data_IF_170205346728
#
_entry.id   IF_170205346728
#
_cell.length_a   1.000
_cell.length_b   1.000
_cell.length_c   1.000
_cell.angle_alpha   90.00
_cell.angle_beta   90.00
_cell.angle_gamma   90.00
#
_symmetry.space_group_name_H-M   'P 1'
#
loop_
_entity.id
_entity.type
_entity.pdbx_description
1 polymer ?
#
# COMPACT_ATOMS: atom_id res chain seq x y z
N UNK A 1 11.37 15.93 5.83
CA UNK A 1 9.84 15.96 4.56
C UNK A 1 10.27 17.29 3.85
N UNK A 2 10.28 18.37 4.75
CA UNK A 2 10.56 19.89 4.38
C UNK A 2 11.76 19.84 3.19
N UNK A 3 12.44 19.38 3.70
CA UNK A 3 14.20 19.12 2.81
C UNK A 3 14.06 18.57 1.86
N UNK A 4 13.36 17.59 1.92
CA UNK A 4 13.40 16.42 0.72
C UNK A 4 12.14 16.43 -0.29
N UNK A 5 11.15 17.63 0.24
CA UNK A 5 10.13 17.70 -0.65
C UNK A 5 9.54 18.98 -0.30
N UNK A 6 10.28 20.29 -0.89
CA UNK A 6 10.26 21.56 -0.78
C UNK A 6 8.40 22.30 -0.95
N UNK A 7 8.24 22.89 -0.19
CA UNK A 7 7.00 23.36 -0.34
C UNK A 7 6.78 24.41 -2.10
N UNK A 8 5.87 23.96 -2.64
CA UNK A 8 5.17 24.78 -3.94
C UNK A 8 5.43 25.93 -3.66
N UNK A 9 6.56 26.86 -4.33
CA UNK A 9 5.92 28.26 -4.47
C UNK A 9 4.90 28.81 -4.89
N UNK A 10 4.34 28.16 -5.70
CA UNK A 10 3.29 28.61 -6.53
C UNK A 10 2.13 27.70 -6.24
N UNK A 11 1.10 26.98 -5.28
CA UNK A 11 0.59 25.92 -5.27
C UNK A 11 -0.84 26.39 -6.08
N UNK A 12 -1.38 25.32 -6.95
CA UNK A 12 -2.67 25.80 -7.63
C UNK A 12 -4.02 25.36 -6.60
N UNK A 13 -5.04 25.85 -6.96
CA UNK A 13 -5.86 25.81 -6.56
C UNK A 13 -6.58 24.43 -6.66
N UNK A 14 -6.98 23.18 -5.75
CA UNK A 14 -7.24 22.40 -6.19
C UNK A 14 -8.62 21.89 -5.54
N UNK A 15 -9.65 21.19 -6.22
CA UNK A 15 -11.07 20.63 -6.41
C UNK A 15 -10.93 19.33 -5.67
N UNK A 16 -12.13 18.76 -5.76
CA UNK A 16 -12.41 17.26 -5.15
C UNK A 16 -12.24 16.76 -6.55
N UNK A 17 -13.15 17.29 -7.76
CA UNK A 17 -12.99 16.76 -8.73
C UNK A 17 -11.57 16.37 -9.58
N UNK A 18 -10.68 17.68 -9.38
CA UNK A 18 -8.90 17.99 -9.92
C UNK A 18 -8.63 16.48 -8.87
N UNK A 19 -8.76 16.46 -7.32
CA UNK A 19 -8.22 15.23 -6.53
C UNK A 19 -8.44 13.46 -7.14
N UNK A 20 -9.90 13.79 -7.99
CA UNK A 20 -10.26 12.20 -8.06
C UNK A 20 -9.81 12.03 -9.73
N UNK A 21 -9.20 13.25 -10.35
CA UNK A 21 -8.52 12.62 -11.81
C UNK A 21 -6.95 12.83 -11.31
N UNK A 22 -6.35 13.12 -10.11
CA UNK A 22 -4.91 12.77 -9.57
C UNK A 22 -4.88 11.50 -9.54
N UNK A 23 -5.86 10.94 -8.61
CA UNK A 23 -5.98 9.14 -8.68
C UNK A 23 -6.18 8.53 -9.45
N UNK A 24 -7.30 9.10 -10.56
CA UNK A 24 -7.36 8.05 -11.61
C UNK A 24 -5.64 8.59 -12.57
N UNK A 25 -5.39 9.29 -12.60
CA UNK A 25 -4.41 9.18 -13.63
C UNK A 25 -3.41 8.39 -13.14
N UNK A 26 -3.17 8.40 -11.89
CA UNK A 26 -2.14 7.23 -11.16
C UNK A 26 -2.83 5.68 -11.40
N UNK A 27 -3.55 5.16 -11.23
CA UNK A 27 -4.33 4.43 -11.36
C UNK A 27 -4.17 3.99 -13.01
N UNK A 28 -3.95 4.73 -14.24
CA UNK A 28 -4.43 4.64 -15.65
C UNK A 28 -2.58 4.11 -15.46
N UNK A 29 -1.70 5.01 -15.02
CA UNK A 29 0.07 4.87 -14.98
C UNK A 29 0.81 3.41 -14.74
N UNK A 30 -0.27 3.43 -13.42
CA UNK A 30 0.18 1.77 -12.98
C UNK A 30 -0.26 0.56 -13.21
N UNK A 31 -1.57 0.88 -14.20
CA UNK A 31 -1.98 -0.13 -14.78
C UNK A 31 -1.10 -0.09 -16.46
N UNK A 32 -0.61 0.58 -16.95
CA UNK A 32 -0.04 0.98 -18.13
C UNK A 32 1.54 0.37 -18.10
N UNK A 33 2.04 0.25 -16.39
CA UNK A 33 3.30 -0.06 -15.88
C UNK A 33 3.01 -1.57 -15.79
N UNK A 34 2.11 -1.88 -14.77
CA UNK A 34 1.98 -3.26 -15.31
C UNK A 34 2.05 -4.15 -16.23
N UNK A 35 1.17 -3.65 -17.22
CA UNK A 35 1.55 -4.13 -18.37
C UNK A 35 2.12 -4.28 -19.45
N UNK A 36 3.27 -3.55 -18.98
CA UNK A 36 4.71 -3.62 -20.00
C UNK A 36 5.56 -4.17 -18.92
N UNK A 37 5.34 -5.04 -17.72
CA UNK A 37 5.91 -5.43 -16.81
C UNK A 37 5.58 -6.86 -17.08
N UNK A 38 4.32 -6.83 -17.30
CA UNK A 38 3.80 -8.38 -17.68
C UNK A 38 3.84 -9.04 -18.97
N UNK A 39 4.03 -8.34 -20.17
CA UNK A 39 4.60 -8.24 -21.61
C UNK A 39 6.54 -9.08 -21.44
N UNK A 40 6.62 -8.95 -20.41
CA UNK A 40 8.22 -9.78 -20.29
C UNK A 40 7.97 -11.29 -20.28
N UNK A 41 8.02 -11.91 -21.49
CA UNK A 41 7.92 -13.49 -21.12
C UNK A 41 9.55 -14.06 -21.03
N UNK A 42 10.20 -13.53 -21.50
CA UNK A 42 11.21 -14.36 -21.53
C UNK A 42 12.30 -14.40 -20.20
N UNK A 43 12.43 -15.70 -19.80
CA UNK A 43 12.68 -16.41 -18.49
C UNK A 43 14.13 -15.73 -17.92
N UNK A 44 14.90 -15.45 -18.95
CA UNK A 44 16.44 -14.95 -18.92
C UNK A 44 16.82 -13.78 -19.00
N UNK A 45 15.57 -13.07 -19.22
CA UNK A 45 15.80 -11.59 -18.87
C UNK A 45 16.92 -10.92 -17.82
N UNK A 46 17.62 -10.08 -18.32
CA UNK A 46 18.48 -9.35 -17.20
C UNK A 46 18.26 -8.29 -17.46
N UNK A 47 18.28 -7.32 -16.86
CA UNK A 47 18.56 -5.48 -16.55
C UNK A 47 18.96 -5.14 -15.74
N UNK A 48 20.54 -4.38 -15.96
CA UNK A 48 21.11 -3.95 -14.93
C UNK A 48 21.14 -2.68 -14.99
N UNK A 49 20.45 -2.49 -13.90
CA UNK A 49 20.87 -1.04 -13.32
C UNK A 49 21.11 -0.15 -11.87
N UNK A 50 21.85 0.94 -12.40
CA UNK A 50 22.50 1.37 -11.38
C UNK A 50 21.37 2.18 -10.24
N UNK A 51 20.70 1.25 -9.48
CA UNK A 51 19.60 2.06 -8.80
C UNK A 51 19.73 3.34 -7.83
N UNK A 52 21.10 3.43 -7.39
CA UNK A 52 21.41 4.32 -7.01
C UNK A 52 21.71 6.11 -7.61
N UNK A 53 21.95 5.51 -9.18
CA UNK A 53 21.66 6.54 -9.84
C UNK A 53 20.52 7.16 -10.58
N UNK A 54 19.68 6.10 -10.54
CA UNK A 54 18.02 6.88 -11.16
C UNK A 54 17.62 8.48 -9.97
N UNK A 55 17.44 8.59 -10.77
CA UNK A 55 16.67 10.22 -10.11
C UNK A 55 15.01 10.50 -10.22
N UNK A 56 14.71 10.59 -9.12
CA UNK A 56 12.72 11.24 -9.24
C UNK A 56 12.40 12.41 -9.14
N UNK A 57 11.75 12.60 -9.99
CA UNK A 57 11.31 13.99 -9.39
C UNK A 57 9.70 13.70 -8.98
N UNK A 58 9.58 13.57 -7.52
CA UNK A 58 8.21 13.21 -6.65
C UNK A 58 7.25 14.52 -6.76
N UNK A 59 7.68 15.91 -7.38
CA UNK A 59 7.05 16.79 -7.39
C UNK A 59 6.58 17.78 -8.29
N UNK A 60 7.13 16.97 -9.46
CA UNK A 60 7.10 17.82 -10.89
C UNK A 60 7.90 18.62 -11.39
N UNK A 61 8.61 19.08 -10.53
CA UNK A 61 8.99 20.57 -10.62
C UNK A 61 10.35 20.65 -11.17
N UNK A 62 10.33 19.48 -12.18
CA UNK A 62 11.38 19.71 -12.67
C UNK A 62 13.62 19.58 -11.91
N UNK A 63 13.24 19.40 -10.73
CA UNK A 63 14.13 19.15 -9.69
C UNK A 63 14.45 17.38 -8.86
N UNK A 64 15.03 16.72 -9.77
CA UNK A 64 14.66 15.35 -9.32
C UNK A 64 15.59 14.86 -8.15
N UNK A 65 15.18 14.19 -7.71
CA UNK A 65 16.01 13.68 -6.16
C UNK A 65 16.63 12.66 -6.49
N UNK A 66 17.36 12.20 -5.41
CA UNK A 66 18.14 10.50 -5.51
C UNK A 66 17.22 9.45 -5.22
N UNK A 67 17.14 8.56 -5.90
CA UNK A 67 16.12 7.45 -5.62
C UNK A 67 17.12 6.41 -4.85
N UNK A 68 18.22 6.56 -4.33
CA UNK A 68 18.72 6.22 -2.84
C UNK A 68 18.05 6.41 -1.47
N UNK A 69 17.07 7.66 -1.36
CA UNK A 69 16.35 7.52 -0.45
C UNK A 69 15.37 6.67 -0.02
N UNK A 70 14.86 6.51 -1.37
CA UNK A 70 13.58 5.22 -1.17
C UNK A 70 14.47 3.88 -0.88
N UNK A 71 15.97 3.84 -0.41
CA UNK A 71 16.54 2.26 -0.25
C UNK A 71 16.85 2.18 1.40
N UNK A 72 16.69 3.66 1.71
CA UNK A 72 16.07 3.96 2.96
C UNK A 72 17.89 4.86 3.72
N UNK A 73 17.39 6.11 3.51
CA UNK A 73 18.08 6.94 4.57
C UNK A 73 19.93 6.95 4.81
N UNK A 74 20.52 7.07 3.19
CA UNK A 74 21.68 7.02 3.75
C UNK A 74 22.25 8.49 3.68
N UNK A 75 22.71 8.74 4.97
CA UNK A 75 22.73 10.18 5.10
C UNK A 75 24.00 10.94 5.12
N UNK A 76 25.15 9.77 4.87
CA UNK A 76 26.45 10.04 4.48
C UNK A 76 26.99 10.17 3.03
N UNK A 77 27.75 11.28 2.99
CA UNK A 77 28.41 11.21 1.33
C UNK A 77 28.89 9.51 0.75
N UNK A 78 29.61 8.99 2.17
CA UNK A 78 29.77 7.64 1.62
C UNK A 78 29.13 6.69 1.10
N UNK A 79 28.33 6.84 1.59
CA UNK A 79 26.79 5.58 1.63
C UNK A 79 26.16 5.65 0.30
N UNK A 80 26.19 7.19 0.15
CA UNK A 80 25.63 7.78 -1.04
C UNK A 80 26.34 7.21 -2.15
N UNK A 81 27.68 7.38 -2.40
CA UNK A 81 28.41 6.59 -2.92
C UNK A 81 28.46 5.18 -3.39
N UNK A 82 28.69 4.50 -2.62
CA UNK A 82 28.44 2.97 -2.42
C UNK A 82 27.14 2.84 -2.57
N UNK A 83 26.10 3.64 -2.71
CA UNK A 83 24.63 3.18 -3.21
C UNK A 83 24.59 3.39 -4.67
N UNK A 84 25.51 4.82 -5.23
CA UNK A 84 25.60 5.02 -6.24
C UNK A 84 26.18 4.17 -7.22
N UNK A 85 27.10 2.90 -6.48
CA UNK A 85 27.86 2.02 -7.14
C UNK A 85 27.28 0.66 -7.44
N UNK A 86 25.93 0.25 -6.77
CA UNK A 86 25.00 -0.49 -6.31
C UNK A 86 24.64 -0.82 -7.91
N UNK A 87 25.08 -1.89 -8.79
CA UNK A 87 24.15 -2.53 -9.87
C UNK A 87 22.78 -3.96 -9.34
N UNK A 88 21.68 -3.82 -9.99
CA UNK A 88 20.76 -4.47 -10.00
C UNK A 88 20.47 -5.30 -10.84
N UNK A 89 20.35 -6.64 -10.98
CA UNK A 89 20.19 -6.85 -12.28
C UNK A 89 19.23 -7.32 -12.19
N UNK A 90 18.07 -6.63 -12.35
CA UNK A 90 16.22 -7.29 -12.07
C UNK A 90 16.00 -8.34 -13.80
N UNK A 91 15.72 -9.23 -13.04
CA UNK A 91 15.15 -10.58 -13.78
C UNK A 91 14.09 -10.75 -14.19
N UNK A 92 13.22 -11.95 -14.37
CA UNK A 92 12.31 -12.39 -14.71
C UNK A 92 11.13 -12.48 -13.58
N UNK A 93 11.95 -12.79 -12.42
CA UNK A 93 11.06 -12.68 -11.02
C UNK A 93 10.47 -11.19 -10.26
N UNK A 94 11.90 -10.45 -10.97
CA UNK A 94 11.73 -8.76 -10.26
C UNK A 94 10.31 -8.18 -11.64
N UNK A 95 10.07 -8.42 -12.57
CA UNK A 95 9.32 -8.10 -13.03
C UNK A 95 7.89 -8.61 -12.71
N UNK A 96 7.75 -9.50 -12.41
CA UNK A 96 6.25 -9.99 -11.73
C UNK A 96 5.87 -9.38 -10.42
N UNK A 97 7.07 -9.25 -9.39
CA UNK A 97 7.62 -8.76 -8.24
C UNK A 97 6.75 -7.18 -8.47
N UNK A 98 7.19 -6.14 -9.17
CA UNK A 98 6.75 -5.09 -9.79
C UNK A 98 5.53 -4.96 -9.96
N UNK A 99 4.92 -5.85 -10.81
CA UNK A 99 3.59 -6.24 -11.46
C UNK A 99 2.49 -6.17 -10.42
N UNK A 100 3.19 -7.11 -9.18
CA UNK A 100 2.25 -7.44 -8.18
C UNK A 100 2.05 -5.65 -7.45
N UNK A 101 3.17 -5.52 -7.06
CA UNK A 101 2.98 -3.62 -7.06
C UNK A 101 1.94 -3.30 -7.27
N UNK A 102 2.34 -2.38 -8.37
CA UNK A 102 1.60 -2.24 -9.36
C UNK A 102 -0.09 -2.04 -9.11
N UNK A 103 -0.49 -3.62 -8.95
CA UNK A 103 -2.18 -3.68 -8.86
C UNK A 103 -2.39 -4.02 -7.08
N UNK A 104 -1.13 -3.97 -6.30
CA UNK A 104 -1.59 -4.01 -5.30
C UNK A 104 -2.09 -2.14 -5.08
N UNK A 105 -1.26 -1.43 -5.65
CA UNK A 105 -1.35 0.31 -5.65
C UNK A 105 -2.82 0.49 -6.06
N UNK A 106 -3.09 -0.41 -7.35
CA UNK A 106 -4.53 0.17 -8.18
C UNK A 106 -5.11 -0.16 -7.62
N UNK A 107 -5.13 -1.45 -6.67
CA UNK A 107 -6.43 -1.55 -5.82
C UNK A 107 -6.78 -0.70 -5.13
N UNK A 108 -5.82 0.31 -4.57
CA UNK A 108 -6.53 1.29 -3.78
C UNK A 108 -6.94 2.22 -4.07
N UNK A 109 -5.99 3.00 -5.47
CA UNK A 109 -6.54 4.16 -6.33
C UNK A 109 -8.11 3.15 -6.34
N UNK A 110 -8.69 2.48 -6.82
CA UNK A 110 -9.98 1.87 -7.46
C UNK A 110 -10.75 2.25 -6.08
N UNK A 111 -10.35 1.94 -4.69
CA UNK A 111 -11.50 1.73 -3.55
C UNK A 111 -11.87 3.33 -3.23
N UNK A 112 -10.42 4.84 -3.61
CA UNK A 112 -10.10 5.71 -3.15
C UNK A 112 -11.55 6.74 -3.93
N UNK A 113 -11.19 6.04 -5.48
CA UNK A 113 -12.35 6.18 -6.88
C UNK A 113 -14.01 5.77 -6.73
N UNK A 114 -13.94 4.63 -5.52
CA UNK A 114 -15.10 4.15 -5.37
C UNK A 114 -16.12 4.71 -4.36
N UNK A 115 -15.74 5.44 -3.52
CA UNK A 115 -16.25 6.26 -2.45
C UNK A 115 -16.29 7.55 -2.76
N UNK A 116 -17.58 8.49 -2.26
CA UNK A 116 -18.07 9.57 -2.44
C UNK A 116 -16.70 10.19 -0.87
N UNK A 117 -16.01 11.02 -1.06
CA UNK A 117 -14.89 11.46 -0.82
C UNK A 117 -15.72 13.57 -0.37
N UNK A 118 -16.31 13.91 -1.29
CA UNK A 118 -16.64 15.32 -2.02
C UNK A 118 -16.79 15.91 -0.50
N UNK A 119 -17.43 15.28 0.62
CA UNK A 119 -18.06 16.25 1.86
C UNK A 119 -16.73 16.09 2.46
N UNK A 120 -16.01 14.97 2.90
CA UNK A 120 -14.65 15.27 3.79
C UNK A 120 -13.79 15.96 3.38
N UNK A 121 -13.46 15.58 1.53
CA UNK A 121 -12.95 17.23 0.71
C UNK A 121 -13.40 18.53 1.19
N UNK A 122 -14.56 18.98 1.03
CA UNK A 122 -14.98 20.46 1.40
C UNK A 122 -14.85 20.83 2.77
N UNK A 123 -14.74 19.84 3.76
CA UNK A 123 -14.84 20.48 4.81
C UNK A 123 -13.27 20.19 5.41
N UNK A 124 -12.12 19.24 4.84
CA UNK A 124 -11.34 19.16 5.61
C UNK A 124 -9.65 19.43 4.62
N UNK A 125 -9.85 19.16 3.25
CA UNK A 125 -8.47 19.23 2.47
C UNK A 125 -8.02 20.19 3.27
N UNK A 126 -8.35 21.49 3.35
CA UNK A 126 -7.90 22.59 4.17
C UNK A 126 -6.65 22.11 4.72
N UNK A 127 -6.59 20.95 5.49
CA UNK A 127 -5.68 20.59 6.49
C UNK A 127 -4.44 19.88 6.07
N UNK A 128 -4.30 19.72 4.91
CA UNK A 128 -3.68 19.46 3.92
C UNK A 128 -2.54 19.54 2.83
N UNK A 129 -3.63 20.64 2.16
CA UNK A 129 -3.62 21.27 0.69
C UNK A 129 -3.50 23.08 1.29
N UNK A 130 -2.80 23.17 0.11
CA UNK A 130 -2.46 24.73 0.59
C UNK A 130 -3.24 25.69 -0.04
N UNK A 131 -4.03 25.84 -1.10
CA UNK A 131 -5.51 26.61 -1.81
C UNK A 131 -6.41 25.16 -2.42
N UNK A 132 -7.61 25.32 -1.83
CA UNK A 132 -8.81 24.20 -1.99
C UNK A 132 -9.74 25.21 -2.15
N UNK A 133 -10.68 24.27 -3.40
CA UNK A 133 -12.00 25.00 -3.46
C UNK A 133 -12.84 24.12 -2.55
N UNK A 134 -13.24 25.12 -2.04
CA UNK A 134 -14.11 24.51 -1.04
C UNK A 134 -15.50 25.70 -0.41
N UNK A 135 -16.46 25.39 -0.25
CA UNK A 135 -17.59 25.85 0.10
C UNK A 135 -17.57 26.46 0.96
N UNK A 136 -16.13 26.80 2.05
CA UNK A 136 -16.14 27.32 3.49
C UNK A 136 -15.19 27.86 3.62
N UNK A 137 -14.59 29.21 2.76
CA UNK A 137 -13.44 29.83 2.85
C UNK A 137 -12.93 30.24 4.34
N UNK A 138 -13.66 29.81 4.89
CA UNK A 138 -13.27 30.74 6.30
C UNK A 138 -11.90 29.09 7.10
N UNK A 139 -12.07 28.46 6.40
CA UNK A 139 -11.65 27.23 6.97
C UNK A 139 -9.90 27.21 6.33
N UNK A 140 -9.54 28.39 5.58
CA UNK A 140 -8.27 28.72 4.96
C UNK A 140 -7.06 30.24 5.88
N UNK A 141 -8.55 30.39 6.78
CA UNK A 141 -7.87 31.51 7.82
C UNK A 141 -7.02 30.86 8.74
N UNK A 142 -7.07 29.76 9.17
CA UNK A 142 -6.15 28.61 10.27
C UNK A 142 -4.85 28.57 10.12
N UNK A 143 -4.11 28.16 11.26
CA UNK A 143 -3.11 27.66 11.24
C UNK A 143 -2.99 26.14 10.77
N UNK A 144 -2.31 25.86 10.09
CA UNK A 144 -2.32 24.11 9.78
C UNK A 144 -1.43 23.20 10.30
N UNK A 145 -0.89 23.63 12.07
CA UNK A 145 -0.13 23.29 12.76
C UNK A 145 -0.36 22.69 13.94
N UNK A 146 -0.32 20.90 13.31
CA UNK A 146 -0.77 19.92 14.37
C UNK A 146 0.06 19.75 15.50
N UNK A 147 1.25 20.35 15.92
CA UNK A 147 1.84 20.82 16.89
C UNK A 147 1.64 21.45 17.90
N UNK A 148 0.32 22.45 17.21
CA UNK A 148 -0.68 23.42 18.49
C UNK A 148 -2.00 23.00 18.53
N UNK A 149 -1.90 21.42 18.93
CA UNK A 149 -3.35 21.03 19.70
C UNK A 149 -3.91 21.44 20.72
N UNK A 150 -2.45 21.10 21.42
CA UNK A 150 -2.76 21.78 22.52
C UNK A 150 -1.40 22.38 22.89
N UNK A 151 -1.24 23.40 23.61
CA UNK A 151 -0.38 24.23 24.00
C UNK A 151 -0.56 24.50 25.99
N UNK A 152 0.53 24.58 26.93
CA UNK A 152 0.28 24.57 28.30
C UNK A 152 -0.27 26.11 28.68
N UNK A 153 0.69 27.47 27.48
CA UNK A 153 0.61 28.31 28.06
C UNK A 153 -1.04 29.37 26.91
N UNK A 154 -1.30 28.23 25.85
CA UNK A 154 -2.68 29.02 25.70
C UNK A 154 -4.10 28.69 25.14
N UNK A 155 -4.11 26.68 25.84
CA UNK A 155 -4.92 26.09 26.16
C UNK A 155 -4.86 24.85 24.45
N UNK A 156 -6.01 24.69 24.61
CA UNK A 156 -6.24 23.99 23.32
C UNK A 156 -6.83 24.91 22.40
N UNK A 157 -6.45 24.27 20.77
CA UNK A 157 -6.53 25.49 19.78
C UNK A 157 -8.08 24.23 19.52
N UNK A 158 -8.92 25.02 19.21
CA UNK A 158 -9.62 24.91 19.06
C UNK A 158 -10.49 24.80 17.74
N UNK A 159 -10.21 25.24 16.91
CA UNK A 159 -10.25 25.38 15.12
C UNK A 159 -9.73 23.95 14.82
N UNK A 160 -8.60 23.58 15.19
CA UNK A 160 -7.78 22.39 14.68
C UNK A 160 -8.21 21.25 15.32
N UNK A 161 -8.57 21.27 16.77
CA UNK A 161 -9.55 20.06 17.22
C UNK A 161 -10.78 19.72 16.61
N UNK A 162 -11.43 21.14 16.25
CA UNK A 162 -12.53 21.01 15.36
C UNK A 162 -12.52 20.40 14.10
N UNK A 163 -11.38 20.91 13.33
CA UNK A 163 -11.14 20.16 12.07
C UNK A 163 -10.88 18.75 12.00
N UNK A 164 -9.80 18.40 13.09
CA UNK A 164 -9.20 17.08 13.10
C UNK A 164 -10.52 15.85 13.74
N UNK A 165 -11.55 16.36 14.42
CA UNK A 165 -12.62 16.10 14.69
C UNK A 165 -14.09 15.52 13.59
N UNK A 166 -13.73 16.83 12.58
CA UNK A 166 -14.71 16.95 11.75
C UNK A 166 -13.87 15.66 10.43
N UNK A 167 -12.54 15.51 9.92
CA UNK A 167 -11.98 14.54 9.32
C UNK A 167 -12.24 13.19 9.97
N UNK A 168 -12.25 13.08 11.12
CA UNK A 168 -12.55 11.44 11.49
C UNK A 168 -14.10 10.95 11.60
N UNK A 169 -14.63 12.13 11.93
CA UNK A 169 -15.99 12.09 11.97
C UNK A 169 -16.87 11.84 10.33
N UNK A 170 -15.98 11.99 9.52
CA UNK A 170 -16.82 12.34 8.05
C UNK A 170 -15.96 10.41 7.26
N UNK A 171 -15.23 9.67 8.09
CA UNK A 171 -14.65 8.39 7.86
C UNK A 171 -16.26 7.32 7.64
N UNK A 172 -17.41 8.20 6.72
CA UNK A 172 -18.25 7.40 6.69
C UNK A 172 -18.98 7.15 4.94
N UNK A 173 -18.09 6.96 4.54
CA UNK A 173 -17.68 7.00 2.83
C UNK A 173 -19.09 6.14 2.20
N UNK A 174 -20.23 6.63 1.89
CA UNK A 174 -21.22 6.53 0.82
C UNK A 174 -20.51 6.24 -0.65
N UNK A 175 -20.51 4.99 -1.53
CA UNK A 175 -20.21 4.47 -2.75
C UNK A 175 -20.89 5.30 -4.02
N UNK A 176 -19.84 6.03 -4.42
CA UNK A 176 -20.18 6.71 -5.67
C UNK A 176 -20.32 6.14 -6.88
N UNK A 177 -19.14 5.31 -7.43
CA UNK A 177 -18.64 4.14 -7.90
C UNK A 177 -18.40 2.94 -7.59
N UNK A 178 -19.35 2.15 -7.32
CA UNK A 178 -19.38 0.34 -6.87
C UNK A 178 -18.86 0.01 -7.13
N UNK A 179 -18.58 -0.22 -8.68
CA UNK A 179 -18.20 -1.21 -9.54
C UNK A 179 -16.65 -1.47 -9.48
N UNK A 180 -15.96 -0.33 -8.97
CA UNK A 180 -14.71 -0.12 -8.80
C UNK A 180 -14.16 -1.32 -7.48
N UNK A 181 -15.09 -1.58 -6.54
CA UNK A 181 -14.52 -2.46 -5.87
C UNK A 181 -14.39 -3.34 -6.59
N UNK A 182 -15.18 -4.04 -7.40
CA UNK A 182 -14.87 -5.36 -8.23
C UNK A 182 -13.38 -5.08 -8.93
N UNK A 183 -13.10 -3.59 -9.52
CA UNK A 183 -11.79 -3.78 -10.38
C UNK A 183 -10.85 -3.75 -9.25
N UNK A 184 -10.92 -3.36 -7.90
CA UNK A 184 -9.98 -3.40 -6.78
C UNK A 184 -9.76 -4.74 -6.55
N UNK A 185 -10.69 -6.00 -5.97
CA UNK A 185 -10.39 -7.28 -5.90
C UNK A 185 -9.84 -7.90 -7.13
N UNK A 186 -10.20 -7.66 -8.12
CA UNK A 186 -9.36 -8.37 -9.29
C UNK A 186 -8.00 -7.83 -8.99
N UNK A 187 -7.45 -6.43 -8.93
CA UNK A 187 -6.01 -6.09 -8.81
C UNK A 187 -5.74 -6.98 -7.73
N UNK A 188 -6.31 -7.33 -6.38
CA UNK A 188 -6.00 -7.99 -5.29
C UNK A 188 -5.14 -9.33 -5.63
N UNK A 189 -6.18 -9.88 -6.28
CA UNK A 189 -6.27 -11.08 -6.79
C UNK A 189 -5.18 -11.75 -8.05
N UNK A 190 -4.63 -10.33 -8.79
CA UNK A 190 -4.41 -10.45 -9.60
C UNK A 190 -2.87 -10.01 -8.83
N UNK A 191 -2.74 -9.43 -8.04
CA UNK A 191 -1.18 -8.92 -7.39
C UNK A 191 -0.50 -10.91 -6.81
N UNK A 192 -1.80 -11.27 -6.10
CA UNK A 192 -1.46 -12.50 -5.21
C UNK A 192 -0.73 -13.52 -6.62
N UNK A 193 -1.31 -13.50 -7.71
CA UNK A 193 -0.95 -14.39 -9.24
C UNK A 193 0.12 -13.65 -9.04
N UNK A 194 0.79 -12.61 -9.33
CA UNK A 194 2.02 -12.19 -9.55
C UNK A 194 3.30 -12.97 -8.23
N UNK A 195 2.95 -12.45 -7.10
CA UNK A 195 3.57 -12.69 -6.08
C UNK A 195 4.48 -14.44 -6.40
N UNK A 196 3.04 -15.03 -6.15
CA UNK A 196 3.48 -16.66 -6.57
C UNK A 196 4.28 -16.51 -7.91
N UNK A 197 3.69 -15.95 -8.83
CA UNK A 197 4.60 -16.14 -9.93
C UNK A 197 6.59 -15.71 -9.89
N UNK A 198 6.24 -14.87 -9.39
CA UNK A 198 7.83 -14.23 -9.11
C UNK A 198 8.82 -16.03 -8.20
N UNK A 199 8.00 -15.73 -7.22
CA UNK A 199 8.57 -16.64 -6.67
C UNK A 199 9.15 -18.19 -6.83
N UNK A 200 8.11 -18.32 -8.30
CA UNK A 200 8.28 -19.45 -8.50
C UNK A 200 9.91 -19.01 -9.55
N UNK A 201 10.62 -18.10 -10.45
CA UNK A 201 11.44 -17.98 -11.48
C UNK A 201 12.58 -17.50 -10.21
N UNK A 202 12.39 -16.71 -9.29
CA UNK A 202 13.94 -16.65 -8.70
C UNK A 202 13.89 -17.97 -8.01
N UNK A 203 12.96 -19.19 -7.42
CA UNK A 203 13.25 -20.52 -6.98
C UNK A 203 14.21 -21.40 -8.38
N UNK A 204 13.80 -21.16 -9.51
CA UNK A 204 14.85 -21.83 -10.46
C UNK A 204 15.88 -21.20 -10.78
N UNK A 205 15.91 -19.89 -10.44
CA UNK A 205 17.80 -18.71 -11.00
C UNK A 205 18.38 -20.13 -10.11
N UNK A 206 19.54 -19.84 -10.57
CA UNK A 206 21.03 -20.87 -10.59
C UNK A 206 22.10 -19.90 -10.23
N UNK A 207 22.05 -18.68 -10.92
CA UNK A 207 22.82 -17.74 -11.00
C UNK A 207 22.94 -16.77 -9.69
N UNK A 208 23.99 -16.05 -9.24
CA UNK A 208 23.89 -15.13 -7.94
C UNK A 208 24.47 -13.49 -8.38
N UNK A 209 24.04 -13.13 -9.67
CA UNK A 209 24.71 -11.71 -10.01
C UNK A 209 23.70 -10.87 -9.48
N UNK A 210 24.32 -9.94 -8.50
CA UNK A 210 23.72 -8.66 -7.92
C UNK A 210 21.87 -8.77 -7.72
N UNK A 211 21.37 -9.54 -7.03
CA UNK A 211 19.89 -10.18 -6.99
C UNK A 211 19.35 -8.75 -6.58
N UNK A 212 17.88 -8.42 -6.93
CA UNK A 212 17.06 -7.81 -6.01
C UNK A 212 16.36 -8.43 -4.50
N UNK A 213 15.92 -9.66 -4.82
CA UNK A 213 15.20 -10.19 -4.08
C UNK A 213 16.29 -11.66 -4.37
N UNK A 214 17.02 -12.40 -3.07
CA UNK A 214 17.73 -13.57 -3.46
C UNK A 214 16.71 -14.56 -3.19
N UNK A 215 17.18 -15.54 -3.82
CA UNK A 215 16.60 -17.04 -3.18
C UNK A 215 17.45 -17.69 -2.53
N UNK A 216 17.35 -18.81 -1.54
CA UNK A 216 17.92 -18.92 -0.24
C UNK A 216 19.28 -19.38 -0.58
N UNK A 217 19.37 -19.99 -2.04
CA UNK A 217 20.90 -20.08 -2.34
C UNK A 217 22.05 -19.04 -2.83
N UNK A 218 21.32 -17.55 -2.74
CA UNK A 218 21.60 -16.54 -3.44
C UNK A 218 21.92 -15.06 -2.30
N UNK A 219 22.63 -14.95 -3.34
CA UNK A 219 23.01 -12.92 -2.24
C UNK A 219 22.69 -12.30 -2.68
N UNK A 220 21.95 -11.73 -2.13
CA UNK A 220 21.14 -10.06 -2.44
C UNK A 220 22.07 -8.61 -2.05
N UNK A 221 21.80 -8.16 -3.15
CA UNK A 221 22.31 -6.59 -2.99
C UNK A 221 22.32 -6.11 -1.52
N UNK A 222 21.08 -6.42 -0.69
CA UNK A 222 20.57 -5.13 0.28
C UNK A 222 21.20 -6.13 1.54
N UNK A 223 21.84 -7.71 1.09
CA UNK A 223 22.35 -8.73 2.11
C UNK A 223 21.48 -9.24 3.04
N UNK A 224 20.46 -8.94 3.18
CA UNK A 224 19.26 -9.47 3.67
C UNK A 224 19.25 -10.89 3.01
N UNK A 225 19.45 -11.51 4.30
CA UNK A 225 19.58 -13.78 4.31
C UNK A 225 17.92 -14.20 3.66
N UNK A 226 17.95 -14.47 2.61
CA UNK A 226 16.78 -15.27 2.40
C UNK A 226 17.16 -17.21 2.76
N UNK A 227 15.94 -17.47 3.32
CA UNK A 227 15.80 -19.15 3.76
C UNK A 227 14.98 -19.53 3.19
N UNK A 228 14.95 -21.16 2.80
CA UNK A 228 14.16 -21.85 2.38
C UNK A 228 12.70 -22.01 3.42
N UNK A 229 13.37 -21.67 4.72
CA UNK A 229 11.78 -21.63 5.38
C UNK A 229 11.11 -20.32 5.35
N UNK A 230 11.78 -19.43 5.23
CA UNK A 230 10.88 -17.85 5.08
C UNK A 230 10.37 -18.41 3.51
N UNK A 231 10.80 -18.48 2.49
CA UNK A 231 9.78 -18.81 1.06
C UNK A 231 9.03 -19.17 1.56
N UNK A 232 8.99 -20.75 1.83
CA UNK A 232 8.03 -21.71 2.01
C UNK A 232 6.80 -20.82 3.05
N UNK A 233 7.37 -20.52 4.33
CA UNK A 233 6.35 -19.63 4.78
C UNK A 233 5.58 -18.85 4.56
N UNK A 234 6.68 -17.98 3.64
CA UNK A 234 5.67 -16.90 3.03
C UNK A 234 4.80 -17.74 1.77
N UNK A 235 4.93 -18.85 0.86
CA UNK A 235 4.21 -19.52 0.40
C UNK A 235 2.79 -19.79 1.09
N UNK A 236 2.74 -20.28 2.14
CA UNK A 236 1.41 -20.53 2.56
C UNK A 236 0.83 -19.24 3.11
N UNK A 237 1.30 -18.50 3.32
CA UNK A 237 0.86 -16.75 3.33
C UNK A 237 0.18 -16.43 2.32
N UNK A 238 0.56 -16.46 1.36
CA UNK A 238 -0.21 -16.03 0.19
C UNK A 238 -0.64 -16.84 -0.46
N UNK A 239 -1.15 -18.40 -0.23
CA UNK A 239 -2.07 -19.09 -0.75
C UNK A 239 -3.62 -19.10 0.51
N UNK A 240 -3.15 -18.59 1.60
CA UNK A 240 -4.26 -18.16 2.63
C UNK A 240 -4.98 -17.35 2.28
N UNK A 241 -3.95 -15.96 1.77
CA UNK A 241 -4.72 -14.51 1.38
C UNK A 241 -5.19 -14.78 0.23
N UNK A 242 -4.52 -15.63 -0.99
CA UNK A 242 -5.71 -16.00 -2.16
C UNK A 242 -7.28 -16.70 -1.74
N UNK A 243 -7.61 -17.97 -0.84
CA UNK A 243 -8.53 -18.22 -0.38
C UNK A 243 -9.56 -17.15 0.29
N UNK A 244 -8.82 -16.12 1.15
CA UNK A 244 -9.60 -15.53 1.37
C UNK A 244 -10.29 -14.42 0.63
N UNK A 245 -9.30 -13.89 -0.12
CA UNK A 245 -9.99 -13.13 -1.43
C UNK A 245 -11.37 -14.00 -2.25
N UNK A 246 -10.46 -14.84 -2.65
CA UNK A 246 -11.67 -15.72 -3.23
C UNK A 246 -13.05 -16.51 -2.37
N UNK A 247 -13.03 -15.78 -1.13
CA UNK A 247 -13.90 -15.90 -0.16
C UNK A 247 -14.58 -17.12 -0.02
N UNK A 248 -12.78 -18.08 0.14
CA UNK A 248 -13.33 -19.83 0.37
C UNK A 248 -12.87 -20.34 1.84
N UNK A 249 -12.20 -19.68 2.36
CA UNK A 249 -11.79 -18.77 3.54
C UNK A 249 -12.47 -17.58 3.95
N UNK A 250 -12.97 -17.37 5.57
CA UNK A 250 -13.45 -16.41 6.12
C UNK A 250 -12.38 -15.61 7.54
N UNK A 251 -12.62 -14.19 7.47
CA UNK A 251 -11.92 -13.63 8.00
C UNK A 251 -12.58 -13.89 9.56
N UNK A 252 -11.67 -13.90 10.65
CA UNK A 252 -12.65 -14.21 12.04
C UNK A 252 -13.44 -13.06 12.38
N UNK A 253 -14.87 -13.17 12.97
CA UNK A 253 -15.23 -12.50 13.49
C UNK A 253 -14.94 -12.32 14.86
N UNK A 254 -14.57 -11.47 15.65
CA UNK A 254 -14.23 -10.86 17.01
C UNK A 254 -15.61 -10.86 17.61
N UNK A 255 -16.84 -10.70 17.51
CA UNK A 255 -18.07 -10.41 18.04
C UNK A 255 -19.22 -11.60 17.97
N UNK A 256 -19.08 -12.62 19.11
CA UNK A 256 -20.10 -13.48 18.84
C UNK A 256 -19.49 -14.47 19.19
N UNK A 257 -20.54 -15.56 18.99
CA UNK A 257 -19.75 -16.86 19.80
C UNK A 257 -18.45 -17.14 18.59
N UNK A 258 -17.28 -17.62 19.32
CA UNK A 258 -15.98 -17.92 18.11
C UNK A 258 -16.46 -19.20 17.49
N UNK A 259 -15.70 -19.49 16.53
CA UNK A 259 -15.73 -19.83 15.11
C UNK A 259 -16.99 -20.46 14.38
N UNK A 260 -18.36 -19.67 15.10
CA UNK A 260 -19.58 -19.97 14.68
C UNK A 260 -19.48 -19.24 13.15
N UNK A 261 -19.47 -17.84 13.14
CA UNK A 261 -19.16 -16.68 11.72
C UNK A 261 -18.02 -16.21 11.29
N UNK A 262 -17.86 -15.98 10.23
CA UNK A 262 -16.69 -14.93 9.44
C UNK A 262 -17.16 -14.18 8.64
N UNK A 263 -16.04 -12.96 8.55
CA UNK A 263 -16.49 -12.24 7.62
C UNK A 263 -15.88 -12.71 6.48
N UNK A 264 -16.75 -13.05 5.28
CA UNK A 264 -16.73 -12.82 3.56
C UNK A 264 -16.09 -11.93 3.27
N UNK A 265 -14.69 -11.78 2.99
CA UNK A 265 -14.21 -10.78 2.40
C UNK A 265 -14.08 -10.15 1.09
N UNK A 266 -14.79 -11.20 0.09
CA UNK A 266 -15.14 -11.46 -1.11
C UNK A 266 -16.14 -10.44 -1.75
N UNK A 267 -17.16 -11.17 -0.28
CA UNK A 267 -18.62 -10.24 -0.58
C UNK A 267 -18.59 -8.54 -0.08
N UNK A 268 -17.59 -8.20 0.62
CA UNK A 268 -17.31 -6.72 1.18
C UNK A 268 -16.76 -5.94 -0.36
N UNK A 269 -15.94 -6.61 -1.31
CA UNK A 269 -15.90 -6.00 -2.91
C UNK A 269 -16.99 -6.16 -3.58
N UNK A 270 -17.82 -7.54 -3.72
CA UNK A 270 -18.62 -7.84 -4.69
C UNK A 270 -19.89 -7.40 -4.58
N UNK A 271 -20.33 -6.89 -3.30
CA UNK A 271 -21.56 -6.70 -2.89
C UNK A 271 -21.36 -4.96 -1.80
N UNK A 272 -20.54 -4.17 -2.33
CA UNK A 272 -19.97 -3.11 -1.51
C UNK A 272 -21.68 -2.24 -1.30
N UNK A 273 -21.31 -1.70 0.44
CA UNK A 273 -21.58 -0.80 1.10
C UNK A 273 -21.04 -0.01 1.26
N UNK A 274 -21.37 1.43 1.96
CA UNK A 274 -20.80 2.05 2.95
C UNK A 274 -19.80 1.46 3.89
N UNK A 275 -18.51 2.41 3.41
CA UNK A 275 -17.84 2.04 3.93
C UNK A 275 -17.45 2.90 5.32
N UNK A 276 -17.29 2.46 6.66
CA UNK A 276 -17.28 2.56 8.12
C UNK A 276 -16.49 2.24 8.72
N UNK A 277 -15.15 2.80 9.04
CA UNK A 277 -13.92 2.10 9.57
C UNK A 277 -14.47 1.64 11.40
N UNK A 278 -15.08 2.47 11.44
CA UNK A 278 -15.44 2.74 13.07
C UNK A 278 -16.44 1.53 13.08
N UNK A 279 -17.45 1.47 12.47
CA UNK A 279 -18.67 0.82 12.53
C UNK A 279 -18.23 -1.07 11.85
N UNK A 280 -16.58 -0.76 11.20
CA UNK A 280 -16.66 -1.89 11.33
C UNK A 280 -15.44 -2.58 12.57
N UNK A 281 -14.19 -2.07 12.66
CA UNK A 281 -14.27 -1.95 14.26
C UNK A 281 -14.49 -2.60 15.41
N UNK A 282 -15.96 -1.78 15.38
CA UNK A 282 -17.26 -2.07 16.18
C UNK A 282 -17.88 -3.10 15.90
N UNK A 283 -18.08 -3.55 14.73
CA UNK A 283 -18.23 -5.08 13.99
C UNK A 283 -19.76 -5.09 13.29
N UNK A 284 -20.18 -3.91 13.23
CA UNK A 284 -21.73 -3.99 13.01
C UNK A 284 -22.10 -3.34 11.48
N UNK A 285 -20.82 -2.67 10.76
CA UNK A 285 -20.66 -2.70 9.31
C UNK A 285 -20.48 -4.22 8.68
N UNK A 286 -19.95 -5.57 9.32
CA UNK A 286 -19.35 -7.04 9.10
C UNK A 286 -20.87 -7.15 8.66
N UNK A 287 -22.02 -7.18 9.35
CA UNK A 287 -22.95 -8.02 9.82
C UNK A 287 -23.80 -8.48 8.25
N UNK A 288 -23.65 -7.86 7.09
CA UNK A 288 -23.93 -8.42 5.96
C UNK A 288 -23.30 -9.74 5.44
N UNK A 289 -21.98 -9.23 5.83
CA UNK A 289 -21.00 -10.11 5.35
C UNK A 289 -20.61 -11.52 6.21
N UNK A 290 -21.59 -11.78 6.86
CA UNK A 290 -21.32 -12.36 8.05
C UNK A 290 -21.41 -13.76 7.54
N UNK A 291 -21.15 -15.13 7.38
CA UNK A 291 -21.48 -16.53 7.21
C UNK A 291 -20.75 -17.33 7.53
N UNK A 292 -21.32 -19.23 7.84
CA UNK A 292 -20.58 -19.95 8.38
C UNK A 292 -20.03 -20.29 7.04
N UNK A 293 -18.35 -20.98 7.78
CA UNK A 293 -17.54 -21.77 7.07
C UNK A 293 -16.40 -21.97 7.76
N UNK A 294 -15.14 -22.21 6.80
CA UNK A 294 -14.27 -22.47 7.04
C UNK A 294 -13.63 -21.05 7.55
N UNK A 295 -13.29 -20.79 8.65
CA UNK A 295 -11.99 -19.65 9.14
C UNK A 295 -10.92 -19.50 8.82
N UNK A 296 -10.24 -18.26 8.26
CA UNK A 296 -8.49 -18.61 7.74
C UNK A 296 -7.66 -18.82 8.74
N UNK A 297 -6.42 -19.92 8.13
CA UNK A 297 -5.72 -19.93 9.43
C UNK A 297 -4.74 -18.50 9.95
N UNK A 298 -5.21 -17.19 9.51
CA UNK A 298 -4.57 -16.23 10.26
C UNK A 298 -5.37 -16.30 11.55
N UNK A 299 -6.26 -17.08 11.75
CA UNK A 299 -6.99 -16.52 12.98
C UNK A 299 -6.11 -17.75 14.25
N UNK A 300 -5.16 -18.87 13.27
CA UNK A 300 -4.47 -19.83 14.37
C UNK A 300 -3.62 -19.09 14.85
N UNK A 301 -3.10 -19.53 16.12
CA UNK A 301 -1.89 -19.04 16.70
C UNK A 301 -0.86 -19.65 16.14
N UNK A 302 -0.82 -20.94 15.80
CA UNK A 302 0.17 -21.67 15.57
C UNK A 302 0.99 -21.51 14.01
N UNK A 303 0.02 -20.73 13.07
CA UNK A 303 0.50 -20.34 12.17
C UNK A 303 1.32 -18.71 12.07
N UNK A 304 0.66 -17.96 13.07
CA UNK A 304 1.27 -17.00 13.80
C UNK A 304 2.94 -17.26 14.40
N UNK A 305 2.56 -18.37 15.38
CA UNK A 305 3.93 -18.23 16.40
C UNK A 305 4.90 -18.98 14.81
N UNK A 306 4.96 -19.61 13.60
CA UNK A 306 5.62 -20.06 12.20
C UNK A 306 6.32 -18.61 11.71
N UNK A 307 5.53 -17.69 11.25
CA UNK A 307 5.24 -16.49 10.96
C UNK A 307 6.81 -16.04 11.76
N UNK A 308 5.89 -15.28 12.86
CA UNK A 308 7.08 -14.91 14.22
C UNK A 308 8.53 -15.60 14.41
N UNK A 309 8.39 -17.02 14.01
CA UNK A 309 10.14 -17.93 14.14
C UNK A 309 10.84 -17.75 12.93
N UNK A 310 10.31 -17.81 11.96
CA UNK A 310 10.75 -17.72 10.31
C UNK A 310 11.20 -16.17 10.14
N UNK A 311 10.17 -15.28 10.29
CA UNK A 311 10.85 -13.55 10.13
C UNK A 311 11.23 -12.98 10.81
N UNK A 312 10.93 -13.42 12.21
CA UNK A 312 11.23 -12.20 13.45
C UNK A 312 10.29 -11.39 13.87
N UNK A 313 9.43 -11.17 15.08
CA UNK A 313 8.44 -10.52 15.34
C UNK A 313 8.11 -9.22 15.10
N UNK A 314 9.43 -8.37 14.93
CA UNK A 314 9.13 -6.84 14.35
C UNK A 314 9.51 -6.82 12.76
N UNK A 315 10.20 -7.75 12.33
CA UNK A 315 10.74 -7.85 10.98
C UNK A 315 9.48 -8.60 9.66
N UNK A 316 8.29 -9.53 10.17
CA UNK A 316 7.74 -9.74 9.10
C UNK A 316 6.90 -8.50 8.28
N UNK A 317 6.14 -7.51 8.64
CA UNK A 317 5.67 -6.47 8.03
C UNK A 317 6.65 -5.98 6.93
N UNK A 318 8.01 -5.64 7.45
CA UNK A 318 9.00 -5.04 6.02
C UNK A 318 9.64 -6.29 5.26
N UNK A 319 9.68 -7.20 5.66
CA UNK A 319 10.31 -8.50 4.62
C UNK A 319 8.76 -9.34 4.14
N UNK A 320 7.74 -8.89 4.57
CA UNK A 320 6.33 -8.91 3.92
C UNK A 320 6.19 -7.93 2.65
N UNK A 321 6.55 -6.47 2.90
CA UNK A 321 5.97 -5.93 1.79
C UNK A 321 7.46 -6.22 0.63
N UNK A 322 8.50 -6.43 1.10
CA UNK A 322 9.81 -6.28 0.28
C UNK A 322 9.48 -8.01 -0.88
N UNK A 323 8.78 -9.18 -0.07
CA UNK A 323 8.68 -10.16 -0.90
C UNK A 323 7.29 -10.50 -1.53
N UNK A 324 6.43 -9.57 -1.98
CA UNK A 324 5.17 -9.37 -2.61
C UNK A 324 5.34 -8.60 -3.74
#
# INVERSE_FOLDING_TARGET
IREVLPQNPDPKTLSYTETRKIIQTWVNDLNAAEQTLSAVKDSDVKLPLHVGLIKVDLTGTGKPIDAGFLLGGFNTPEEQQQVAAFVLDFDRGDADWLAGYCNFLCAWGEVLLAVDGEEMFNCTSHLFFEKVDTPYPFLMDGTRRFDTVYNPATGVNRPLVSDILAFIHLWRFELKEPERMKAALAHLEDMQRHAKSMWKYYLAETDNENEWIPNPNQTGVLEIKVTQEMVDTWLVVLDEAGEVLQGKKLIPFWRGQPGVKGVNLRRVFTEPRKIDPFLWFQGTAAAPYLEKGTITDFANPELWRRINQTFGRNRFFTLAFWFN
#
